data_IF_943915012811
#
_entry.id   IF_943915012811
#
_cell.length_a   1.000
_cell.length_b   1.000
_cell.length_c   1.000
_cell.angle_alpha   90.00
_cell.angle_beta   90.00
_cell.angle_gamma   90.00
#
_symmetry.space_group_name_H-M   'P 1'
#
loop_
_entity.id
_entity.type
_entity.pdbx_description
1 polymer ?
#
# COMPACT_ATOMS: atom_id res chain seq x y z
N UNK A 1 5.15 64.30 -9.62
CA UNK A 1 5.07 64.38 -11.24
C UNK A 1 5.49 63.17 -11.88
N UNK A 2 7.43 63.47 -11.38
CA UNK A 2 7.54 61.82 -12.24
C UNK A 2 7.30 60.87 -11.12
N UNK A 3 7.33 60.43 -10.12
CA UNK A 3 6.96 59.19 -9.57
C UNK A 3 5.49 58.57 -10.30
N UNK A 4 4.71 59.40 -10.74
CA UNK A 4 2.89 59.14 -11.47
C UNK A 4 3.33 58.46 -12.87
N UNK A 5 4.69 59.09 -14.22
CA UNK A 5 4.87 58.69 -14.62
C UNK A 5 5.94 57.75 -15.05
N UNK A 6 6.30 57.59 -13.70
CA UNK A 6 6.95 55.75 -13.90
C UNK A 6 6.40 54.49 -13.79
N UNK A 7 5.02 55.06 -12.44
CA UNK A 7 4.34 54.11 -12.46
C UNK A 7 3.37 54.05 -13.63
N UNK A 8 2.93 55.18 -14.31
CA UNK A 8 1.84 54.41 -15.84
C UNK A 8 3.06 53.38 -16.85
N UNK A 9 4.26 53.88 -16.50
CA UNK A 9 4.99 53.09 -17.95
C UNK A 9 5.77 51.76 -17.34
N UNK A 10 5.87 51.69 -16.08
CA UNK A 10 5.65 50.22 -15.46
C UNK A 10 4.03 49.70 -15.70
N UNK A 11 3.06 50.19 -15.53
CA UNK A 11 1.91 49.78 -15.82
C UNK A 11 1.95 49.14 -16.91
N UNK A 12 2.20 49.91 -18.12
CA UNK A 12 1.85 49.79 -19.56
C UNK A 12 2.85 48.60 -19.97
N UNK A 13 3.75 48.33 -19.59
CA UNK A 13 5.34 47.71 -19.95
C UNK A 13 4.48 46.07 -19.41
N UNK A 14 4.27 46.15 -18.07
CA UNK A 14 3.50 44.58 -17.63
C UNK A 14 2.16 44.34 -18.40
N UNK A 15 1.31 45.59 -18.85
CA UNK A 15 0.43 44.70 -19.72
C UNK A 15 0.66 44.29 -20.60
N UNK A 16 1.35 45.09 -21.52
CA UNK A 16 1.83 44.23 -22.74
C UNK A 16 2.68 42.63 -22.40
N UNK A 17 3.96 42.78 -21.77
CA UNK A 17 4.26 41.33 -21.24
C UNK A 17 3.07 40.17 -21.15
N UNK A 18 1.76 40.86 -20.10
CA UNK A 18 0.63 39.57 -19.74
C UNK A 18 0.09 39.33 -20.96
N UNK A 19 0.00 40.42 -22.40
CA UNK A 19 -1.04 40.34 -23.56
C UNK A 19 -0.14 38.93 -24.14
N UNK A 20 1.49 39.52 -24.42
CA UNK A 20 2.13 38.86 -25.04
C UNK A 20 2.13 37.48 -24.82
N UNK A 21 2.30 37.06 -23.03
CA UNK A 21 2.46 35.65 -22.41
C UNK A 21 0.80 35.34 -22.70
N UNK A 22 -0.11 35.58 -22.62
CA UNK A 22 -1.13 35.20 -22.69
C UNK A 22 -1.59 34.28 -24.23
N UNK A 23 -0.97 35.69 -25.27
CA UNK A 23 -1.05 34.90 -27.05
C UNK A 23 -0.20 33.86 -27.07
N UNK A 24 1.50 33.59 -26.34
CA UNK A 24 2.04 32.47 -26.51
C UNK A 24 1.12 31.27 -25.52
N UNK A 25 0.67 31.31 -24.54
CA UNK A 25 0.25 30.53 -24.45
C UNK A 25 -1.39 30.34 -25.04
N UNK A 26 -2.00 30.61 -25.30
CA UNK A 26 -2.91 30.10 -26.33
C UNK A 26 -2.61 29.43 -27.63
N UNK A 27 -1.64 30.17 -28.06
CA UNK A 27 -1.24 29.61 -29.68
C UNK A 27 -0.25 28.18 -29.58
N UNK A 28 0.40 28.14 -28.07
CA UNK A 28 1.64 27.23 -27.73
C UNK A 28 1.24 26.48 -26.59
N UNK A 29 0.29 26.17 -25.69
CA UNK A 29 0.47 26.05 -24.76
C UNK A 29 0.36 24.01 -25.03
N UNK A 30 -0.88 23.77 -25.97
CA UNK A 30 -1.13 22.35 -26.05
C UNK A 30 -0.08 21.84 -26.59
N UNK A 31 0.51 22.52 -27.96
CA UNK A 31 1.62 21.80 -28.78
C UNK A 31 3.06 21.39 -28.00
N UNK A 32 3.38 22.63 -27.13
CA UNK A 32 4.73 22.62 -26.40
C UNK A 32 4.29 21.72 -25.05
N UNK A 33 3.36 21.35 -24.58
CA UNK A 33 3.23 20.69 -23.46
C UNK A 33 1.76 19.50 -23.86
N UNK A 34 2.29 18.43 -24.00
CA UNK A 34 1.14 17.23 -24.17
C UNK A 34 0.54 16.97 -23.05
N UNK A 35 -0.78 16.90 -23.55
CA UNK A 35 -1.69 16.53 -22.20
C UNK A 35 -2.25 17.88 -21.75
N UNK A 36 -1.75 19.16 -21.61
CA UNK A 36 -2.40 20.06 -21.32
C UNK A 36 -3.78 20.26 -22.00
N UNK A 37 -4.57 20.89 -21.57
CA UNK A 37 -5.76 21.65 -21.93
C UNK A 37 -6.40 23.30 -21.42
N UNK A 38 -5.69 24.37 -22.23
CA UNK A 38 -6.29 25.56 -21.76
C UNK A 38 -7.81 25.35 -21.42
N UNK A 39 -8.00 25.86 -20.07
CA UNK A 39 -9.44 25.89 -19.89
C UNK A 39 -9.87 27.82 -19.67
N UNK A 40 -9.10 28.32 -19.40
CA UNK A 40 -9.55 29.77 -19.18
C UNK A 40 -7.94 30.64 -19.47
N UNK A 41 -7.72 31.77 -20.37
CA UNK A 41 -6.45 32.17 -20.39
C UNK A 41 -7.19 33.91 -20.36
N UNK A 42 -7.08 34.46 -19.50
CA UNK A 42 -7.44 35.97 -19.48
C UNK A 42 -6.53 37.12 -18.58
N UNK A 43 -6.31 37.87 -18.79
CA UNK A 43 -5.80 39.26 -17.90
C UNK A 43 -5.60 38.55 -16.39
N UNK A 44 -6.51 38.54 -15.87
CA UNK A 44 -6.62 38.34 -14.24
C UNK A 44 -5.95 36.67 -14.20
N UNK A 45 -6.45 35.63 -14.92
CA UNK A 45 -5.48 34.58 -14.68
C UNK A 45 -5.82 33.50 -16.01
N UNK A 46 -4.79 32.46 -15.54
CA UNK A 46 -4.45 31.46 -16.17
C UNK A 46 -4.83 30.32 -15.73
N UNK A 47 -6.16 29.23 -16.23
CA UNK A 47 -6.30 28.01 -16.07
C UNK A 47 -6.15 26.83 -17.23
N UNK A 48 -5.13 25.86 -16.95
CA UNK A 48 -4.69 25.10 -17.60
C UNK A 48 -4.97 23.60 -17.02
N UNK A 49 -5.72 22.79 -17.40
CA UNK A 49 -5.72 21.30 -17.11
C UNK A 49 -4.34 20.50 -17.67
N UNK A 50 -3.68 19.82 -17.12
CA UNK A 50 -2.83 19.19 -17.12
C UNK A 50 -2.88 17.68 -17.08
N UNK A 51 -2.88 16.94 -17.74
CA UNK A 51 -3.49 14.83 -17.79
C UNK A 51 -2.73 13.80 -18.11
N UNK A 52 -1.88 13.12 -17.56
CA UNK A 52 -1.17 12.44 -17.83
C UNK A 52 -1.58 11.00 -17.81
N UNK A 53 -2.61 10.51 -16.48
CA UNK A 53 -3.77 9.31 -16.74
C UNK A 53 -4.73 10.35 -16.20
N UNK A 54 -5.73 9.28 -16.04
CA UNK A 54 -6.82 9.40 -14.98
C UNK A 54 -6.78 9.72 -13.93
N UNK A 55 -6.15 9.42 -13.16
CA UNK A 55 -5.26 9.66 -12.30
C UNK A 55 -4.33 10.70 -11.29
N UNK A 56 -3.38 10.72 -13.05
CA UNK A 56 -2.34 11.84 -12.55
C UNK A 56 -3.30 13.24 -13.66
N UNK A 57 -3.82 13.50 -12.71
CA UNK A 57 -4.68 14.90 -13.74
C UNK A 57 -4.28 16.02 -12.02
N UNK A 58 -4.06 17.28 -13.16
CA UNK A 58 -3.92 18.55 -11.95
C UNK A 58 -4.04 19.93 -13.14
N UNK A 59 -5.34 20.61 -12.17
CA UNK A 59 -5.48 21.88 -12.46
C UNK A 59 -4.91 22.87 -11.73
N UNK A 60 -4.02 23.60 -12.52
CA UNK A 60 -3.57 24.71 -12.53
C UNK A 60 -3.59 26.08 -12.91
N UNK A 61 -4.53 26.86 -12.00
CA UNK A 61 -5.00 28.10 -11.36
C UNK A 61 -3.59 29.28 -11.23
N UNK A 62 -3.43 29.84 -11.94
CA UNK A 62 -2.00 30.92 -12.14
C UNK A 62 -3.04 32.29 -12.43
N UNK A 63 -2.66 33.42 -11.04
CA UNK A 63 -2.91 34.71 -11.18
C UNK A 63 -1.63 35.60 -11.10
N UNK A 64 -1.89 36.47 -11.87
CA UNK A 64 -1.05 37.82 -12.23
C UNK A 64 -1.08 38.66 -10.75
N UNK A 65 0.13 38.59 -10.10
CA UNK A 65 -0.06 40.21 -9.10
C UNK A 65 0.06 41.46 -10.20
N UNK A 66 -0.33 42.67 -8.87
CA UNK A 66 -0.39 43.64 -9.73
C UNK A 66 1.11 44.03 -10.32
N UNK A 67 2.37 43.56 -9.80
CA UNK A 67 3.70 44.01 -10.06
C UNK A 67 4.15 42.59 -11.11
N UNK A 68 3.46 42.33 -11.43
CA UNK A 68 3.80 41.01 -12.39
C UNK A 68 4.77 41.11 -13.68
N UNK A 69 6.00 41.49 -13.91
CA UNK A 69 6.61 40.17 -13.94
C UNK A 69 7.73 39.87 -12.72
N UNK A 70 7.59 41.26 -11.84
CA UNK A 70 8.70 41.15 -10.71
C UNK A 70 8.64 40.96 -9.43
N UNK A 71 7.18 40.33 -9.39
CA UNK A 71 6.71 39.30 -8.37
C UNK A 71 6.65 37.50 -9.26
N UNK A 72 6.21 37.05 -8.28
CA UNK A 72 5.88 35.79 -8.74
C UNK A 72 4.14 35.55 -8.59
N UNK A 73 4.01 34.85 -9.91
CA UNK A 73 2.63 34.19 -10.27
C UNK A 73 1.98 33.17 -8.82
N UNK A 74 0.79 33.85 -8.59
CA UNK A 74 0.03 33.54 -7.40
C UNK A 74 -0.65 31.80 -7.55
N UNK A 75 -0.35 30.74 -7.88
CA UNK A 75 -0.30 29.34 -7.95
C UNK A 75 -1.23 28.61 -6.98
N UNK A 76 -2.42 28.14 -7.50
CA UNK A 76 -3.52 27.26 -6.68
C UNK A 76 -3.49 25.77 -7.79
N UNK A 77 -3.14 24.96 -6.87
CA UNK A 77 -2.94 23.91 -7.46
C UNK A 77 -4.15 22.41 -7.49
N UNK A 78 -5.37 22.05 -8.49
CA UNK A 78 -6.09 21.74 -7.79
C UNK A 78 -5.99 19.82 -8.77
N UNK A 79 -6.45 18.96 -7.89
CA UNK A 79 -6.62 17.56 -8.13
C UNK A 79 -8.24 16.78 -7.67
N UNK A 80 -8.24 16.18 -8.36
CA UNK A 80 -9.96 15.03 -8.04
C UNK A 80 -8.83 13.79 -7.53
N UNK A 81 -8.26 13.51 -7.38
CA UNK A 81 -7.35 12.34 -7.63
C UNK A 81 -5.71 12.37 -6.84
N UNK A 82 -4.90 13.24 -6.99
CA UNK A 82 -3.93 13.76 -6.02
C UNK A 82 -4.31 13.95 -4.53
N UNK A 83 -3.60 13.93 -3.07
CA UNK A 83 -3.87 14.36 -2.21
C UNK A 83 -3.42 15.91 -1.98
N UNK A 84 -4.36 16.62 -0.84
CA UNK A 84 -4.21 17.89 -0.82
C UNK A 84 -2.73 18.08 0.20
N UNK A 85 -1.98 17.09 0.25
CA UNK A 85 -0.96 17.50 1.16
C UNK A 85 0.64 17.48 -0.14
N UNK A 86 0.03 16.48 -0.77
CA UNK A 86 1.25 16.25 -2.22
C UNK A 86 0.90 17.94 -3.11
N UNK A 87 -0.07 18.73 -3.21
CA UNK A 87 -0.57 19.48 -4.14
C UNK A 87 -0.03 20.94 -3.10
N UNK A 88 0.16 20.44 -1.90
CA UNK A 88 0.62 22.16 -1.16
C UNK A 88 1.94 21.77 -1.21
N UNK A 89 2.53 20.75 -0.89
CA UNK A 89 4.27 20.65 -1.08
C UNK A 89 4.24 21.30 -2.34
N UNK A 90 3.70 20.53 -3.75
CA UNK A 90 4.48 20.83 -5.01
C UNK A 90 3.79 22.79 -5.41
N UNK A 91 3.00 22.84 -4.68
CA UNK A 91 3.03 24.73 -5.37
C UNK A 91 3.80 25.46 -4.33
N UNK A 92 4.35 25.00 -3.15
CA UNK A 92 5.21 25.43 -2.52
C UNK A 92 6.80 25.17 -3.54
N UNK A 93 6.97 24.39 -4.34
CA UNK A 93 7.95 23.92 -4.98
C UNK A 93 8.19 24.62 -6.35
N UNK A 94 6.76 25.15 -6.91
CA UNK A 94 6.98 25.96 -8.25
C UNK A 94 7.05 27.19 -7.32
N UNK A 95 6.46 27.89 -6.50
CA UNK A 95 6.83 28.82 -5.82
C UNK A 95 8.08 29.25 -6.16
N UNK A 96 8.73 28.14 -5.06
CA UNK A 96 10.55 28.67 -5.28
C UNK A 96 10.72 28.39 -6.76
N UNK A 97 10.57 28.07 -7.60
CA UNK A 97 10.64 27.73 -9.49
C UNK A 97 10.58 29.16 -9.84
N UNK A 98 9.44 29.65 -9.30
CA UNK A 98 8.93 31.01 -9.84
C UNK A 98 9.92 32.29 -9.29
N UNK A 99 10.54 32.32 -8.33
CA UNK A 99 11.71 33.13 -8.42
C UNK A 99 12.68 33.54 -8.46
N UNK A 100 13.03 32.52 -9.17
CA UNK A 100 14.00 32.41 -10.36
C UNK A 100 13.59 33.12 -11.59
N UNK A 101 12.30 32.98 -12.03
CA UNK A 101 11.99 33.63 -12.86
C UNK A 101 12.02 34.83 -12.82
N UNK A 102 12.31 36.05 -11.93
CA UNK A 102 11.68 37.24 -11.43
C UNK A 102 12.00 37.93 -12.85
N UNK A 103 10.98 39.15 -13.23
CA UNK A 103 11.62 39.95 -14.39
C UNK A 103 11.33 39.15 -15.74
N UNK A 104 10.81 37.99 -15.97
CA UNK A 104 10.81 37.39 -17.25
C UNK A 104 9.43 36.83 -16.84
N UNK A 105 8.40 36.18 -18.11
CA UNK A 105 7.68 35.30 -18.31
C UNK A 105 7.59 34.25 -17.52
N UNK A 106 6.44 33.84 -16.79
CA UNK A 106 6.97 32.57 -16.03
C UNK A 106 5.79 31.43 -16.50
N UNK A 107 4.42 31.46 -17.07
CA UNK A 107 3.92 30.91 -17.00
C UNK A 107 3.90 29.51 -17.88
N UNK A 108 4.54 29.62 -18.82
CA UNK A 108 4.80 28.11 -19.91
C UNK A 108 5.93 27.64 -19.06
N UNK A 109 6.92 28.16 -18.16
CA UNK A 109 7.70 27.55 -17.50
C UNK A 109 7.41 26.70 -16.43
N UNK A 110 6.52 27.42 -15.92
CA UNK A 110 5.79 26.78 -14.80
C UNK A 110 4.81 25.67 -15.11
N UNK A 111 4.32 25.75 -16.08
CA UNK A 111 3.25 24.45 -16.53
C UNK A 111 4.47 23.49 -17.54
N UNK A 112 5.22 23.60 -18.05
CA UNK A 112 6.24 22.66 -18.19
C UNK A 112 6.97 22.11 -17.15
N UNK A 113 7.09 22.20 -15.97
CA UNK A 113 8.02 22.08 -15.01
C UNK A 113 7.08 21.03 -14.10
N UNK A 114 5.79 21.75 -14.25
CA UNK A 114 4.52 20.89 -13.32
C UNK A 114 4.52 19.92 -14.54
N UNK A 115 4.08 19.87 -15.69
CA UNK A 115 4.06 18.54 -16.57
C UNK A 115 5.38 17.52 -16.57
N UNK A 116 6.80 17.56 -16.53
CA UNK A 116 7.74 17.14 -16.02
C UNK A 116 8.17 16.52 -14.76
N UNK A 117 7.32 17.31 -13.55
CA UNK A 117 7.43 17.23 -12.23
C UNK A 117 6.87 15.47 -12.50
N UNK A 118 5.04 15.70 -12.94
CA UNK A 118 4.31 14.51 -12.34
C UNK A 118 4.66 13.47 -13.58
N UNK A 119 5.38 13.63 -14.36
CA UNK A 119 5.94 12.51 -15.36
C UNK A 119 7.46 11.86 -14.49
N UNK A 120 7.99 12.70 -13.82
CA UNK A 120 8.86 11.87 -13.30
C UNK A 120 8.78 11.51 -11.72
N UNK A 121 7.39 11.86 -11.13
CA UNK A 121 7.23 11.62 -9.85
C UNK A 121 5.98 10.64 -9.95
N UNK A 122 5.76 9.27 -10.67
CA UNK A 122 5.15 8.42 -10.37
C UNK A 122 4.11 8.08 -9.52
N UNK A 123 4.86 7.85 -8.21
CA UNK A 123 4.61 7.74 -6.77
C UNK A 123 3.57 8.38 -6.26
N UNK A 124 3.22 9.71 -6.76
CA UNK A 124 2.14 11.09 -7.10
C UNK A 124 0.94 10.32 -6.53
N UNK A 125 0.64 9.52 -7.28
CA UNK A 125 -1.07 8.73 -7.38
C UNK A 125 -1.15 8.03 -5.66
N UNK A 126 0.02 7.25 -5.06
CA UNK A 126 -0.34 6.99 -3.83
C UNK A 126 0.29 7.38 -2.80
N UNK A 127 0.65 8.93 -2.68
CA UNK A 127 1.28 9.34 -1.83
C UNK A 127 1.03 9.28 -0.19
N UNK A 128 -1.01 9.38 -0.70
CA UNK A 128 -1.44 9.15 1.11
C UNK A 128 -1.50 7.55 1.32
N UNK A 129 -1.25 6.85 0.80
CA UNK A 129 -0.69 6.11 0.96
C UNK A 129 0.65 4.91 1.81
N UNK A 130 1.54 5.64 0.59
CA UNK A 130 2.89 5.95 1.33
C UNK A 130 3.35 6.56 2.95
N UNK A 131 2.37 7.76 2.90
CA UNK A 131 2.47 8.38 4.16
C UNK A 131 2.00 7.57 5.23
N UNK A 132 0.29 6.18 5.03
CA UNK A 132 0.24 5.33 6.10
C UNK A 132 1.55 4.72 6.49
N UNK A 133 1.84 4.03 5.33
CA UNK A 133 3.04 3.19 5.29
C UNK A 133 4.02 4.08 6.15
N UNK A 134 5.00 4.92 6.38
CA UNK A 134 5.82 5.37 7.39
C UNK A 134 4.98 5.48 8.31
N UNK A 135 3.89 5.80 8.83
CA UNK A 135 3.26 6.04 9.87
C UNK A 135 3.27 4.63 10.88
N UNK A 136 3.26 3.61 9.78
CA UNK A 136 2.99 2.22 10.70
C UNK A 136 4.32 1.68 10.85
N UNK A 137 5.32 1.98 10.25
CA UNK A 137 6.62 1.81 10.23
C UNK A 137 7.38 2.20 11.56
N UNK A 138 8.12 1.18 12.04
CA UNK A 138 8.51 1.90 13.43
C UNK A 138 10.25 2.10 13.59
N UNK A 139 11.17 2.83 14.24
CA UNK A 139 12.65 3.31 13.99
C UNK A 139 13.39 2.53 13.48
N UNK A 140 13.14 0.97 13.69
CA UNK A 140 13.84 -0.33 13.03
C UNK A 140 13.65 -0.45 11.54
N UNK A 141 12.54 0.11 10.90
CA UNK A 141 12.16 -0.41 9.93
C UNK A 141 12.47 0.61 8.84
N UNK A 142 12.80 0.40 7.46
CA UNK A 142 13.22 0.91 6.58
C UNK A 142 12.03 1.07 5.27
N UNK A 143 11.87 2.44 4.29
CA UNK A 143 11.41 2.56 3.39
C UNK A 143 12.32 3.51 2.40
N UNK A 144 12.53 3.10 1.60
CA UNK A 144 13.26 3.51 0.27
C UNK A 144 12.23 3.84 -1.04
N UNK A 145 11.62 4.98 -1.25
CA UNK A 145 11.17 5.38 -2.53
C UNK A 145 11.68 5.91 -3.73
N UNK A 146 11.35 4.84 -4.76
CA UNK A 146 12.42 4.29 -6.52
C UNK A 146 11.45 5.69 -7.15
N UNK A 147 10.92 6.57 -7.13
CA UNK A 147 10.24 7.47 -8.46
C UNK A 147 10.83 7.11 -10.02
N UNK A 148 11.77 6.73 -10.55
CA UNK A 148 12.07 6.48 -11.64
C UNK A 148 11.38 5.10 -12.46
N UNK A 149 11.53 4.14 -11.39
CA UNK A 149 11.19 2.73 -11.26
C UNK A 149 9.79 2.28 -10.59
N UNK A 150 9.29 3.78 -10.65
CA UNK A 150 7.55 3.33 -9.95
C UNK A 150 7.61 2.38 -8.53
N UNK A 151 8.33 2.63 -7.76
CA UNK A 151 8.52 1.24 -6.73
C UNK A 151 9.02 1.60 -5.07
N UNK A 152 8.50 0.94 -4.44
CA UNK A 152 8.73 1.19 -2.83
C UNK A 152 9.68 -0.37 -2.59
N UNK A 153 10.69 -0.01 -1.92
CA UNK A 153 11.40 -1.25 -1.25
C UNK A 153 11.38 -0.75 0.61
N UNK A 154 11.11 -1.51 1.02
CA UNK A 154 10.50 -1.47 2.56
C UNK A 154 11.10 -2.78 3.09
N UNK A 155 11.75 -2.26 4.14
CA UNK A 155 12.58 -3.81 5.29
C UNK A 155 11.94 -3.76 6.56
N UNK A 156 11.18 -4.48 7.14
CA UNK A 156 9.98 -4.45 7.73
C UNK A 156 11.14 -5.61 9.32
N UNK A 157 11.32 -5.50 10.47
CA UNK A 157 12.35 -5.97 11.34
C UNK A 157 11.59 -5.99 12.44
N UNK A 158 11.49 -7.34 13.30
CA UNK A 158 10.75 -7.82 14.10
C UNK A 158 12.12 -8.25 15.53
N UNK A 159 12.65 -7.75 16.37
CA UNK A 159 13.92 -8.55 17.08
C UNK A 159 14.29 -9.42 15.98
N UNK A 160 14.98 -10.24 15.73
CA UNK A 160 16.04 -11.21 14.18
C UNK A 160 15.18 -11.11 13.47
N UNK A 161 14.30 -11.24 13.37
CA UNK A 161 13.13 -11.82 12.17
C UNK A 161 13.14 -10.64 11.23
N UNK A 162 12.95 -10.54 9.97
CA UNK A 162 13.07 -9.26 8.75
C UNK A 162 12.05 -10.00 7.93
N UNK A 163 11.25 -8.97 6.86
CA UNK A 163 11.15 -9.39 5.62
C UNK A 163 11.95 -8.32 4.59
N UNK A 164 11.86 -8.28 3.74
CA UNK A 164 12.32 -7.07 2.44
C UNK A 164 11.26 -7.02 1.46
N UNK A 165 10.52 -6.32 1.30
CA UNK A 165 9.68 -6.38 0.76
C UNK A 165 9.46 -5.28 -0.70
N UNK A 166 9.15 -5.46 -2.07
CA UNK A 166 9.60 -4.35 -3.15
C UNK A 166 7.68 -4.42 -3.51
N UNK A 167 7.31 -3.33 -3.19
CA UNK A 167 6.10 -2.90 -4.28
C UNK A 167 6.26 -1.96 -5.69
N UNK A 168 5.64 -2.75 -6.21
CA UNK A 168 5.66 -1.59 -8.08
C UNK A 168 4.40 -1.39 -8.21
N UNK A 169 4.39 -0.08 -8.64
CA UNK A 169 3.12 0.59 -8.96
C UNK A 169 2.69 0.70 -10.44
N UNK A 170 1.61 0.89 -10.53
CA UNK A 170 1.82 0.04 -12.25
C UNK A 170 1.38 1.64 -12.53
N UNK A 171 0.91 2.18 -13.97
CA UNK A 171 1.10 3.52 -14.43
C UNK A 171 -0.41 4.16 -14.26
N UNK A 172 -1.58 2.99 -14.76
CA UNK A 172 -2.90 4.09 -14.62
C UNK A 172 -3.34 3.13 -12.78
N UNK A 173 -2.46 3.31 -11.48
CA UNK A 173 -3.00 2.56 -10.01
C UNK A 173 -3.99 4.26 -9.87
N UNK A 174 -4.85 3.41 -9.15
CA UNK A 174 -5.46 2.35 -9.07
C UNK A 174 -6.28 1.05 -9.71
N UNK A 175 -6.52 1.43 -10.83
CA UNK A 175 -7.55 0.57 -11.64
C UNK A 175 -6.55 -0.59 -12.35
N UNK A 176 -5.05 -0.67 -11.88
CA UNK A 176 -4.37 -1.79 -11.96
C UNK A 176 -3.61 -2.45 -10.57
N UNK A 177 -3.72 -3.61 -10.52
CA UNK A 177 -3.18 -4.09 -9.16
C UNK A 177 -1.70 -3.99 -8.79
N UNK A 178 -0.84 -3.55 -7.69
CA UNK A 178 0.20 -3.27 -7.33
C UNK A 178 0.79 -4.65 -7.45
N UNK A 179 2.04 -4.76 -7.94
CA UNK A 179 2.82 -5.76 -7.56
C UNK A 179 3.54 -5.86 -6.08
N UNK A 180 3.37 -6.75 -5.77
CA UNK A 180 4.02 -7.17 -3.99
C UNK A 180 4.73 -8.30 -3.94
N UNK A 181 6.41 -7.67 -3.90
CA UNK A 181 7.08 -9.22 -4.04
C UNK A 181 7.97 -9.32 -2.42
N UNK A 182 7.66 -10.52 -2.11
CA UNK A 182 8.81 -10.47 -0.88
C UNK A 182 10.25 -11.51 -1.51
N UNK A 183 11.09 -9.82 -1.75
CA UNK A 183 12.14 -10.11 -2.21
C UNK A 183 13.59 -10.85 -0.93
N UNK A 184 12.98 -10.88 0.37
CA UNK A 184 13.87 -11.70 0.92
C UNK A 184 13.44 -11.95 2.44
N UNK A 185 13.82 -13.04 3.15
CA UNK A 185 12.90 -12.71 4.63
C UNK A 185 13.77 -14.26 4.91
N UNK A 186 13.86 -14.25 6.42
CA UNK A 186 14.34 -15.34 7.47
C UNK A 186 12.97 -15.94 7.96
N UNK A 187 11.85 -15.87 7.66
CA UNK A 187 10.65 -16.71 8.39
C UNK A 187 10.78 -17.90 7.23
N UNK A 188 10.27 -19.39 8.06
CA UNK A 188 10.11 -20.32 7.65
C UNK A 188 9.28 -20.26 5.97
N UNK A 189 9.40 -21.32 4.88
CA UNK A 189 8.84 -21.21 3.75
C UNK A 189 7.62 -20.61 3.60
N UNK A 190 6.47 -21.78 4.60
CA UNK A 190 5.00 -21.86 4.57
C UNK A 190 4.74 -20.50 4.80
N UNK A 191 5.70 -19.66 5.69
CA UNK A 191 5.19 -18.16 5.85
C UNK A 191 5.59 -17.22 4.87
N UNK A 192 6.81 -17.48 4.38
CA UNK A 192 6.89 -16.99 3.33
C UNK A 192 6.22 -16.79 2.08
N UNK A 193 5.48 -17.97 1.89
CA UNK A 193 4.82 -18.41 0.20
C UNK A 193 3.15 -17.90 1.14
N UNK A 194 2.86 -17.84 2.28
CA UNK A 194 1.62 -17.03 2.49
C UNK A 194 1.52 -15.47 2.72
N UNK A 195 3.10 -14.65 3.31
CA UNK A 195 3.01 -13.36 3.28
C UNK A 195 2.46 -12.78 1.45
N UNK A 196 3.20 -13.70 0.55
CA UNK A 196 3.66 -13.21 -0.48
C UNK A 196 2.15 -13.51 -1.44
N UNK A 197 1.98 -14.50 -1.09
CA UNK A 197 0.32 -15.14 -1.31
C UNK A 197 -0.91 -14.18 -0.88
N UNK A 198 -1.05 -13.89 0.06
CA UNK A 198 -1.88 -13.75 0.75
C UNK A 198 -1.98 -11.36 0.54
N UNK A 199 -0.54 -10.98 0.33
CA UNK A 199 -0.85 -9.80 0.16
C UNK A 199 -0.74 -9.34 -0.89
N UNK A 200 -0.73 -10.74 -2.04
CA UNK A 200 -0.88 -10.08 -3.48
C UNK A 200 -2.86 -10.88 -3.90
N UNK A 201 -3.09 -11.59 -3.21
CA UNK A 201 -4.76 -11.70 -2.81
C UNK A 201 -5.29 -10.48 -2.45
N UNK A 202 -4.98 -9.94 -1.27
CA UNK A 202 -5.26 -8.51 -1.12
C UNK A 202 -5.36 -7.31 -2.04
N UNK A 203 -4.31 -7.37 -3.13
CA UNK A 203 -3.58 -6.97 -3.87
C UNK A 203 -5.33 -6.88 -4.99
N UNK A 204 -5.36 -8.28 -5.13
CA UNK A 204 -6.15 -8.19 -6.40
C UNK A 204 -7.44 -8.27 -5.72
N UNK A 205 -7.97 -8.68 -4.44
CA UNK A 205 -9.39 -7.87 -4.10
C UNK A 205 -9.72 -6.29 -4.37
N UNK A 206 -8.60 -5.75 -4.43
CA UNK A 206 -9.19 -3.86 -4.60
C UNK A 206 -9.38 -3.40 -5.62
N UNK A 207 -9.15 -4.49 -6.69
CA UNK A 207 -8.93 -4.40 -8.11
C UNK A 207 -9.73 -4.94 -9.01
N UNK A 208 -10.00 -6.32 -9.12
CA UNK A 208 -11.04 -7.49 -9.43
C UNK A 208 -11.95 -7.74 -8.82
N UNK A 209 -13.34 -7.70 -9.89
CA UNK A 209 -14.39 -8.05 -8.86
C UNK A 209 -14.78 -9.41 -8.15
N UNK A 210 -15.43 -9.26 -7.45
CA UNK A 210 -15.22 -10.93 -6.63
C UNK A 210 -15.86 -12.02 -7.97
N UNK A 211 -15.33 -13.23 -7.10
CA UNK A 211 -16.16 -14.04 -8.28
C UNK A 211 -17.74 -14.57 -8.32
N UNK A 212 -17.87 -14.26 -7.20
CA UNK A 212 -19.28 -14.56 -6.78
C UNK A 212 -20.02 -12.86 -5.60
N UNK A 213 -20.42 -12.06 -6.91
CA UNK A 213 -20.87 -10.83 -6.28
C UNK A 213 -22.44 -11.18 -5.12
N UNK A 214 -22.53 -10.45 -4.48
CA UNK A 214 -23.99 -10.73 -3.42
C UNK A 214 -24.58 -9.57 -4.58
N UNK A 215 -26.25 -10.52 -4.43
CA UNK A 215 -27.16 -9.81 -5.36
C UNK A 215 -27.21 -8.11 -4.92
N UNK A 216 -26.90 -7.73 -3.72
CA UNK A 216 -27.66 -6.45 -3.37
C UNK A 216 -26.32 -5.02 -3.26
N UNK A 217 -24.93 -5.90 -3.70
CA UNK A 217 -23.59 -5.17 -3.51
C UNK A 217 -23.87 -4.31 -4.33
N UNK A 218 -23.12 -2.77 -4.12
CA UNK A 218 -23.29 -1.74 -5.05
C UNK A 218 -21.84 -2.52 -6.62
N UNK A 219 -22.34 -1.70 -7.52
CA UNK A 219 -21.55 -2.17 -8.65
C UNK A 219 -19.77 -1.78 -8.11
N UNK A 220 -19.24 -2.82 -8.62
CA UNK A 220 -17.33 -3.07 -7.91
C UNK A 220 -16.70 -1.91 -8.88
N UNK A 221 -15.88 -0.60 -7.84
CA UNK A 221 -14.83 -0.47 -8.22
C UNK A 221 -13.63 -0.51 -7.80
N UNK A 222 -13.02 -0.55 -8.42
CA UNK A 222 -11.50 -0.42 -8.10
C UNK A 222 -10.47 0.77 -7.16
N UNK A 223 -10.02 0.00 -6.14
CA UNK A 223 -9.79 1.15 -5.10
C UNK A 223 -8.05 0.90 -5.12
N UNK A 224 -7.90 2.13 -4.19
CA UNK A 224 -6.30 1.77 -4.02
C UNK A 224 -5.76 0.50 -2.88
N UNK A 225 -4.24 -0.38 -3.66
CA UNK A 225 -4.31 -1.55 -3.03
C UNK A 225 -2.86 -1.46 -2.68
N UNK A 226 -2.56 -0.13 -2.40
CA UNK A 226 -0.68 -0.79 -1.75
C UNK A 226 -1.04 -0.65 -0.57
N UNK A 227 -1.78 -0.04 0.47
CA UNK A 227 -1.84 0.25 1.60
C UNK A 227 -2.00 -0.97 2.27
N UNK A 228 -3.31 -1.66 2.02
CA UNK A 228 -3.87 -2.73 2.74
C UNK A 228 -3.24 -4.48 2.32
N UNK A 229 -2.35 -3.82 1.47
CA UNK A 229 -1.45 -4.82 0.96
C UNK A 229 0.19 -5.14 1.72
N UNK A 230 0.67 -3.74 1.78
CA UNK A 230 1.57 -3.82 2.59
C UNK A 230 1.44 -3.73 4.54
N UNK A 231 0.15 -3.13 4.60
CA UNK A 231 -0.22 -3.41 5.82
C UNK A 231 -0.19 -4.71 6.63
N UNK A 232 -0.88 -5.21 6.02
CA UNK A 232 -1.09 -7.42 6.26
C UNK A 232 0.22 -7.20 6.38
N UNK A 233 1.33 -7.31 5.77
CA UNK A 233 3.06 -7.59 5.48
C UNK A 233 3.43 -7.30 6.89
N UNK A 234 3.65 -5.88 7.30
CA UNK A 234 3.54 -5.14 8.38
C UNK A 234 3.30 -5.85 9.96
N UNK A 235 1.86 -5.94 10.13
CA UNK A 235 1.34 -6.49 10.63
C UNK A 235 1.62 -7.84 11.28
N UNK A 236 1.56 -9.01 10.16
CA UNK A 236 1.99 -10.28 10.20
C UNK A 236 3.47 -10.42 10.84
N UNK A 237 4.79 -9.65 9.86
CA UNK A 237 6.17 -9.96 10.55
C UNK A 237 6.28 -9.43 12.08
N UNK A 238 5.65 -8.50 12.33
CA UNK A 238 5.81 -8.14 13.43
C UNK A 238 4.44 -8.77 14.70
N UNK A 239 3.97 -9.59 14.44
CA UNK A 239 2.71 -10.79 15.19
C UNK A 239 3.81 -11.55 15.47
N UNK A 240 3.98 -12.44 14.10
CA UNK A 240 4.35 -13.96 14.45
C UNK A 240 5.88 -14.24 15.78
N UNK A 241 6.65 -13.14 15.32
CA UNK A 241 7.39 -13.44 16.32
C UNK A 241 7.48 -13.54 17.97
N UNK A 242 6.22 -12.75 17.93
CA UNK A 242 5.42 -12.53 19.55
C UNK A 242 4.48 -13.41 19.61
N UNK A 243 3.73 -14.11 18.89
CA UNK A 243 2.83 -15.01 18.86
C UNK A 243 3.09 -16.32 19.72
N UNK A 244 2.43 -16.42 20.66
CA UNK A 244 2.50 -17.85 21.30
C UNK A 244 2.00 -18.96 21.05
N UNK A 245 1.95 -20.03 20.68
CA UNK A 245 1.13 -21.40 20.03
C UNK A 245 -0.27 -21.40 21.06
N UNK A 246 -1.62 -21.38 20.30
CA UNK A 246 -2.53 -21.40 21.18
C UNK A 246 -2.90 -22.23 22.02
N UNK A 247 -2.39 -22.94 21.52
CA UNK A 247 -2.81 -24.46 23.18
C UNK A 247 -1.85 -24.39 24.11
N UNK A 248 -0.46 -24.71 23.68
CA UNK A 248 0.58 -24.53 25.15
C UNK A 248 0.87 -23.41 25.94
N UNK A 249 0.74 -22.27 24.98
CA UNK A 249 1.09 -20.86 24.97
C UNK A 249 2.87 -20.57 25.33
N UNK A 250 3.25 -22.06 25.03
CA UNK A 250 4.74 -21.49 24.85
C UNK A 250 5.13 -20.69 23.12
N UNK A 251 6.61 -20.23 23.15
CA UNK A 251 6.61 -19.32 21.72
C UNK A 251 6.79 -20.66 20.31
N UNK A 252 6.36 -19.63 19.61
CA UNK A 252 6.47 -20.84 18.05
C UNK A 252 7.88 -20.47 17.45
N UNK A 253 8.00 -19.36 17.64
CA UNK A 253 9.21 -18.63 16.92
C UNK A 253 10.32 -18.75 18.03
N UNK A 254 11.64 -19.29 17.69
CA UNK A 254 12.55 -18.85 18.57
C UNK A 254 13.21 -17.56 18.07
N UNK A 255 14.11 -17.13 19.29
CA UNK A 255 14.53 -15.77 19.37
C UNK A 255 15.83 -16.01 18.08
N UNK A 256 15.88 -16.52 17.63
CA UNK A 256 17.30 -16.81 16.70
C UNK A 256 16.34 -17.77 15.49
N UNK A 257 16.13 -16.77 14.17
CA UNK A 257 15.60 -17.48 13.23
C UNK A 257 16.13 -18.61 12.73
N UNK A 258 17.54 -18.80 13.20
CA UNK A 258 18.17 -19.94 12.29
C UNK A 258 18.12 -21.61 13.03
N UNK A 259 17.37 -21.40 14.29
CA UNK A 259 16.69 -22.26 15.00
C UNK A 259 15.35 -22.67 14.79
N UNK A 260 14.87 -22.00 13.84
CA UNK A 260 13.76 -22.32 12.92
C UNK A 260 13.64 -23.63 12.25
N UNK A 261 12.45 -24.85 12.63
CA UNK A 261 11.94 -26.16 12.37
C UNK A 261 11.70 -26.11 10.81
N UNK A 262 12.62 -26.40 10.05
CA UNK A 262 11.84 -26.43 8.34
C UNK A 262 11.10 -27.65 8.43
N UNK A 263 11.37 -29.26 9.14
CA UNK A 263 11.19 -30.25 8.76
C UNK A 263 9.57 -30.05 9.37
N UNK A 264 8.61 -30.55 8.54
CA UNK A 264 6.90 -30.68 8.39
C UNK A 264 6.73 -31.83 9.20
N UNK A 265 7.43 -32.43 9.82
CA UNK A 265 7.36 -33.64 10.42
C UNK A 265 7.56 -33.48 12.43
N UNK A 266 8.29 -33.02 12.62
CA UNK A 266 8.75 -32.19 14.00
C UNK A 266 7.87 -31.35 14.58
N UNK A 267 7.79 -32.09 16.29
CA UNK A 267 6.42 -31.92 16.91
C UNK A 267 6.58 -30.48 17.85
N UNK A 268 8.20 -29.46 17.08
CA UNK A 268 7.98 -27.84 16.99
C UNK A 268 7.78 -27.29 15.84
N UNK A 269 7.37 -28.03 14.67
CA UNK A 269 7.00 -27.19 13.54
C UNK A 269 6.16 -26.47 13.65
N UNK A 270 6.57 -25.36 12.88
CA UNK A 270 5.25 -24.25 13.34
C UNK A 270 4.07 -24.54 12.27
N UNK A 271 2.87 -24.67 12.87
CA UNK A 271 1.93 -24.73 11.53
C UNK A 271 0.81 -23.73 11.97
N UNK A 272 0.55 -22.84 10.69
CA UNK A 272 -0.41 -21.88 10.59
C UNK A 272 -1.39 -22.37 10.28
N UNK A 273 -2.97 -21.97 11.02
CA UNK A 273 -4.05 -22.28 10.51
C UNK A 273 -4.90 -21.42 9.74
N UNK A 274 -5.97 -21.51 8.81
CA UNK A 274 -6.67 -20.54 8.07
C UNK A 274 -7.04 -19.40 8.86
N UNK A 275 -7.66 -19.23 9.92
CA UNK A 275 -7.96 -18.53 10.64
C UNK A 275 -6.72 -17.05 10.97
N UNK A 276 -5.75 -17.58 10.61
CA UNK A 276 -4.24 -16.23 10.97
C UNK A 276 -3.19 -17.20 12.01
N UNK A 277 -3.45 -17.73 13.07
CA UNK A 277 -2.99 -18.14 14.41
C UNK A 277 -2.21 -19.58 14.21
N UNK A 278 -1.25 -19.12 15.14
CA UNK A 278 -0.11 -20.40 14.82
C UNK A 278 -0.21 -21.36 15.91
N UNK A 279 0.28 -22.49 15.81
CA UNK A 279 0.24 -23.84 16.63
C UNK A 279 1.70 -24.74 16.27
N UNK A 280 2.12 -25.40 17.21
CA UNK A 280 3.13 -26.08 17.42
C UNK A 280 2.62 -27.64 16.78
N UNK A 281 3.59 -28.09 15.64
CA UNK A 281 2.64 -29.70 15.05
C UNK A 281 2.41 -30.49 16.05
N UNK A 282 2.56 -30.88 17.27
CA UNK A 282 2.62 -31.54 17.84
C UNK A 282 1.28 -31.62 18.70
N UNK A 283 1.00 -30.10 19.05
CA UNK A 283 0.07 -29.46 19.40
C UNK A 283 -1.32 -29.56 18.85
N UNK A 284 -1.31 -29.21 17.70
CA UNK A 284 -2.15 -29.40 16.50
C UNK A 284 -2.69 -30.47 16.23
N UNK A 285 -1.55 -31.59 16.65
CA UNK A 285 -2.07 -33.02 15.58
C UNK A 285 -3.33 -33.65 17.46
N UNK A 286 -2.80 -33.06 18.27
CA UNK A 286 -3.40 -33.72 19.42
C UNK A 286 -4.32 -33.06 19.48
N UNK A 287 -4.73 -31.86 19.62
CA UNK A 287 -5.83 -31.19 19.55
C UNK A 287 -6.62 -31.42 18.37
N UNK A 288 -6.50 -31.46 17.55
CA UNK A 288 -7.09 -32.19 16.40
C UNK A 288 -7.40 -33.58 16.19
N UNK A 289 -7.22 -34.68 17.41
CA UNK A 289 -7.17 -35.35 17.50
C UNK A 289 -7.96 -36.18 18.65
N UNK A 290 -8.24 -35.39 19.44
CA UNK A 290 -8.79 -35.32 20.80
C UNK A 290 -10.22 -34.50 20.61
N UNK A 291 -10.98 -35.01 21.33
CA UNK A 291 -13.14 -34.66 21.82
C UNK A 291 -12.52 -33.00 21.84
N UNK A 292 -13.77 -32.15 21.99
CA UNK A 292 -14.99 -32.62 21.56
C UNK A 292 -14.66 -32.10 19.55
N UNK A 293 -15.31 -33.13 19.07
CA UNK A 293 -15.45 -32.83 17.26
C UNK A 293 -16.61 -32.14 16.67
N UNK A 294 -18.02 -32.53 17.57
CA UNK A 294 -18.97 -31.70 17.28
C UNK A 294 -18.91 -30.07 16.59
N UNK A 295 -19.32 -29.72 15.56
CA UNK A 295 -19.43 -28.46 14.53
C UNK A 295 -18.28 -28.65 13.89
N UNK A 296 -17.14 -29.33 14.50
CA UNK A 296 -15.56 -28.96 13.33
C UNK A 296 -14.90 -28.46 14.68
N UNK A 297 -13.60 -29.16 14.62
CA UNK A 297 -12.46 -27.98 15.43
C UNK A 297 -12.13 -26.81 15.55
N UNK A 298 -12.45 -25.81 16.77
CA UNK A 298 -12.45 -24.33 16.38
C UNK A 298 -11.34 -24.28 17.12
N UNK A 299 -10.66 -22.94 16.28
CA UNK A 299 -9.63 -22.19 17.25
C UNK A 299 -9.96 -21.38 18.72
N UNK A 300 -8.86 -22.61 19.44
CA UNK A 300 -9.37 -21.47 21.11
C UNK A 300 -9.15 -20.03 21.53
N UNK A 301 -8.45 -19.42 20.16
CA UNK A 301 -8.27 -18.01 20.40
C UNK A 301 -9.19 -17.04 19.64
N UNK A 302 -9.75 -17.32 18.80
CA UNK A 302 -10.99 -17.02 17.72
C UNK A 302 -12.23 -17.28 17.57
N UNK A 303 -12.60 -18.78 17.84
CA UNK A 303 -13.63 -19.67 17.78
C UNK A 303 -13.91 -20.07 16.34
N UNK A 304 -13.30 -19.24 15.38
CA UNK A 304 -13.36 -19.77 14.23
C UNK A 304 -13.19 -21.25 14.01
N UNK A 305 -13.58 -22.16 12.74
CA UNK A 305 -13.50 -23.41 12.61
C UNK A 305 -12.29 -23.73 11.84
N UNK A 306 -11.35 -24.61 12.52
CA UNK A 306 -9.75 -24.80 11.70
C UNK A 306 -10.04 -25.90 10.74
N UNK A 307 -9.62 -25.13 9.54
CA UNK A 307 -9.32 -25.56 8.33
C UNK A 307 -7.74 -25.78 8.27
N UNK A 308 -7.26 -27.02 7.65
CA UNK A 308 -5.82 -27.41 7.91
C UNK A 308 -5.74 -28.67 6.54
N UNK A 309 -4.82 -28.51 5.65
CA UNK A 309 -4.62 -29.27 4.68
C UNK A 309 -4.19 -31.03 5.24
N UNK A 310 -3.52 -31.18 6.37
CA UNK A 310 -2.78 -32.49 6.86
C UNK A 310 -4.26 -33.08 7.77
N UNK A 311 -5.12 -32.03 8.31
CA UNK A 311 -6.45 -32.65 8.92
C UNK A 311 -7.45 -32.81 8.54
N UNK A 312 -7.81 -32.93 7.20
CA UNK A 312 -8.72 -32.52 5.99
C UNK A 312 -9.74 -33.99 6.25
N UNK A 313 -10.23 -34.09 8.11
CA UNK A 313 -11.09 -35.09 8.50
C UNK A 313 -12.54 -34.96 8.63
N UNK A 314 -13.50 -35.41 8.52
CA UNK A 314 -15.02 -35.05 8.85
C UNK A 314 -14.75 -35.41 10.42
N UNK A 315 -15.89 -34.51 11.35
CA UNK A 315 -16.07 -34.94 12.67
C UNK A 315 -16.69 -36.27 13.03
N UNK A 316 -17.77 -36.71 12.43
CA UNK A 316 -18.01 -38.51 12.22
C UNK A 316 -16.65 -39.25 11.83
N UNK A 317 -15.85 -39.07 11.40
CA UNK A 317 -14.67 -39.98 11.41
C UNK A 317 -13.96 -39.60 11.90
N UNK A 318 -13.37 -38.23 12.81
CA UNK A 318 -12.38 -38.46 13.69
C UNK A 318 -12.81 -38.59 15.18
N UNK A 319 -14.74 -38.49 15.39
CA UNK A 319 -15.14 -39.68 16.51
C UNK A 319 -15.11 -40.75 16.53
N UNK A 320 -15.71 -41.40 15.02
CA UNK A 320 -15.25 -42.94 15.15
C UNK A 320 -13.68 -43.45 15.49
N UNK A 321 -13.13 -42.52 14.76
CA UNK A 321 -11.68 -43.22 15.27
C UNK A 321 -10.78 -42.99 16.68
N UNK A 322 -11.23 -41.96 17.14
CA UNK A 322 -10.85 -41.50 18.17
C UNK A 322 -11.42 -42.07 19.34
N UNK A 323 -12.76 -42.90 19.29
CA UNK A 323 -13.62 -44.00 20.18
C UNK A 323 -12.84 -45.43 19.84
N UNK A 324 -12.32 -45.50 18.77
CA UNK A 324 -12.25 -47.02 18.63
C UNK A 324 -10.59 -46.77 19.30
N UNK A 325 -10.01 -45.93 19.29
CA UNK A 325 -8.77 -46.07 19.78
C UNK A 325 -8.81 -46.30 21.30
N UNK A 326 -9.64 -45.24 22.10
CA UNK A 326 -10.62 -45.34 23.41
C UNK A 326 -10.38 -46.75 23.80
N UNK A 327 -11.35 -47.19 23.01
CA UNK A 327 -11.72 -48.85 23.32
C UNK A 327 -10.89 -49.65 23.35
N UNK A 328 -10.13 -49.61 22.33
CA UNK A 328 -8.77 -50.77 22.30
C UNK A 328 -7.81 -50.29 23.82
N UNK A 329 -7.54 -48.84 24.02
CA UNK A 329 -6.70 -48.95 25.36
C UNK A 329 -7.57 -49.33 26.70
N UNK A 330 -8.56 -49.05 26.46
CA UNK A 330 -9.87 -50.10 27.83
C UNK A 330 -9.00 -51.46 27.99
N UNK A 331 -9.85 -51.67 26.54
CA UNK A 331 -9.18 -53.46 26.55
C UNK A 331 -7.78 -53.77 27.38
N UNK A 332 -6.46 -52.78 26.37
CA UNK A 332 -5.24 -53.21 27.04
C UNK A 332 -4.99 -52.66 28.60
N UNK A 333 -5.71 -52.01 28.87
CA UNK A 333 -5.84 -51.57 30.60
C UNK A 333 -6.53 -52.76 30.97
N UNK A 334 -7.35 -53.14 30.69
CA UNK A 334 -7.98 -54.52 31.68
C UNK A 334 -7.33 -55.56 31.51
N UNK A 335 -6.27 -55.99 30.56
CA UNK A 335 -5.28 -57.04 30.47
C UNK A 335 -4.41 -56.64 31.18
N UNK A 336 -3.97 -56.01 31.17
CA UNK A 336 -2.75 -55.11 32.09
C UNK A 336 -3.19 -55.52 33.66
N UNK A 337 -4.41 -54.96 34.14
CA UNK A 337 -4.79 -55.07 35.35
C UNK A 337 -5.21 -56.41 35.97
N UNK A 338 -5.41 -57.44 34.72
CA UNK A 338 -5.20 -58.51 35.25
C UNK A 338 -4.60 -59.53 35.26
N UNK A 339 -3.02 -58.71 34.85
CA UNK A 339 -1.70 -59.77 35.16
C UNK A 339 -1.10 -58.98 36.38
N UNK A 340 -1.64 -57.38 37.17
CA UNK A 340 -1.22 -57.40 38.34
C UNK A 340 -2.34 -57.96 39.76
#
# INVERSE_FOLDING_TARGET
MQYIFLSERIFVLSMNIIHDELKDIKNHCESQIPGSKVIACVPSMVRVDLRRTKYKQLTVCLQFPELYPQQTLLIELKSKTLCDKFLNGLTKICEEECKKLLGKPQILKVLKFLKQFIDENPLSVCSDEVSLIKRKLDENDQIKLKQKTSSLSIHIMQGLYFGKVKAMIPDVYPEEQVQIELTDCNFPRNFEKWFSGQSMEIARQCVQKPLKPKPKDPPFKPKPSLWPSVEFIIDEIKRFPKELCQLCKEKCFPPDPTQNITEEGDEKHIEKVYCGHIFHNACLDIYMKTPPFHGGKKCPSCGKRIYHEKWKITPKLAEDRWAHQEAKKRELGEVVEFFE
#
